data_IF_735917204959
#
_entry.id   IF_735917204959
#
_cell.length_a   1.000
_cell.length_b   1.000
_cell.length_c   1.000
_cell.angle_alpha   90.00
_cell.angle_beta   90.00
_cell.angle_gamma   90.00
#
_symmetry.space_group_name_H-M   'P 1'
#
loop_
_entity.id
_entity.type
_entity.pdbx_description
1 polymer ?
#
# COMPACT_ATOMS: atom_id res chain seq x y z
N UNK A 1 -21.82 12.92 -2.82
CA UNK A 1 -22.02 12.56 -1.06
C UNK A 1 -23.57 12.58 -1.47
N UNK A 2 -23.90 11.40 -1.85
CA UNK A 2 -25.45 11.12 -1.29
C UNK A 2 -25.62 10.31 0.39
N UNK A 3 -25.70 11.08 1.11
CA UNK A 3 -26.10 10.77 2.44
C UNK A 3 -27.32 9.85 2.65
N UNK A 4 -27.19 8.30 2.03
CA UNK A 4 -28.53 7.38 3.00
C UNK A 4 -28.07 7.38 4.45
N UNK A 5 -29.54 7.98 4.13
CA UNK A 5 -29.97 7.65 6.35
C UNK A 5 -29.77 6.30 6.32
N UNK A 6 -29.08 5.92 6.74
CA UNK A 6 -29.06 4.21 7.41
C UNK A 6 -30.10 4.18 8.48
N UNK A 7 -31.17 3.96 8.31
CA UNK A 7 -32.36 3.13 9.44
C UNK A 7 -31.74 1.53 9.12
N UNK A 8 -31.17 1.36 10.68
CA UNK A 8 -30.63 -0.05 11.13
C UNK A 8 -32.09 -0.70 10.36
N UNK A 9 -31.97 -1.89 10.08
CA UNK A 9 -32.56 -2.83 9.42
C UNK A 9 -33.89 -3.57 10.35
N UNK A 10 -34.78 -3.68 10.36
CA UNK A 10 -36.18 -3.71 11.36
C UNK A 10 -36.41 -5.39 11.17
N UNK A 11 -35.22 -6.25 10.05
CA UNK A 11 -35.90 -7.26 9.93
C UNK A 11 -34.83 -7.80 9.41
N UNK A 12 -35.04 -9.32 9.84
CA UNK A 12 -33.42 -10.00 9.33
C UNK A 12 -32.87 -10.20 8.00
N UNK A 13 -34.06 -10.46 6.88
CA UNK A 13 -33.77 -10.69 5.56
C UNK A 13 -33.05 -9.15 5.33
N UNK A 14 -32.96 -7.98 5.46
CA UNK A 14 -32.36 -6.93 4.78
C UNK A 14 -31.56 -7.19 5.58
N UNK A 15 -31.18 -7.49 6.84
CA UNK A 15 -29.79 -6.83 7.59
C UNK A 15 -28.88 -8.35 6.98
N UNK A 16 -29.22 -9.29 6.29
CA UNK A 16 -28.18 -10.59 6.30
C UNK A 16 -27.83 -9.80 4.37
N UNK A 17 -29.03 -9.36 3.39
CA UNK A 17 -28.73 -8.63 3.01
C UNK A 17 -27.90 -7.47 2.59
N UNK A 18 -27.73 -6.50 3.63
CA UNK A 18 -26.52 -5.57 3.72
C UNK A 18 -25.13 -6.75 4.03
N UNK A 19 -25.37 -7.75 5.01
CA UNK A 19 -23.91 -8.00 5.52
C UNK A 19 -23.49 -8.88 3.84
N UNK A 20 -24.34 -9.21 3.35
CA UNK A 20 -23.65 -10.26 2.18
C UNK A 20 -23.55 -8.92 1.16
N UNK A 21 -23.76 -7.82 0.71
CA UNK A 21 -23.60 -7.33 -0.04
C UNK A 21 -22.33 -6.93 -0.42
N UNK A 22 -21.12 -6.83 -1.01
CA UNK A 22 -20.07 -6.14 -1.29
C UNK A 22 -19.29 -6.63 0.30
N UNK A 23 -19.31 -6.95 0.90
CA UNK A 23 -18.95 -7.64 2.47
C UNK A 23 -17.22 -7.04 2.00
N UNK A 24 -16.52 -7.18 1.41
CA UNK A 24 -15.18 -6.75 0.80
C UNK A 24 -14.51 -5.62 0.94
N UNK A 25 -15.82 -4.65 0.21
CA UNK A 25 -15.61 -3.39 0.30
C UNK A 25 -14.85 -3.08 -0.91
N UNK A 26 -13.28 -2.44 -0.93
CA UNK A 26 -12.39 -2.39 -2.00
C UNK A 26 -10.99 -3.02 -1.42
N UNK A 27 -10.96 -4.07 -0.33
CA UNK A 27 -10.30 -4.87 0.06
C UNK A 27 -9.68 -5.23 -1.33
N UNK A 28 -10.40 -6.06 -2.48
CA UNK A 28 -9.33 -5.96 -3.28
C UNK A 28 -10.64 -5.26 -4.53
N UNK A 29 -9.81 -4.42 -5.16
CA UNK A 29 -10.09 -3.69 -6.37
C UNK A 29 -10.05 -4.69 -7.69
N UNK A 30 -10.75 -5.28 -8.22
CA UNK A 30 -11.07 -5.64 -9.76
C UNK A 30 -10.15 -4.24 -11.05
N UNK A 31 -8.64 -5.01 -11.30
CA UNK A 31 -7.97 -4.07 -12.55
C UNK A 31 -7.79 -4.85 -13.94
N UNK A 32 -7.97 -4.32 -14.67
CA UNK A 32 -7.56 -4.73 -15.73
C UNK A 32 -6.46 -5.43 -16.03
N UNK A 33 -6.14 -7.18 -16.64
CA UNK A 33 -4.69 -7.29 -17.09
C UNK A 33 -4.08 -7.00 -18.31
N UNK A 34 -2.91 -6.39 -18.24
CA UNK A 34 -2.26 -6.57 -19.35
C UNK A 34 -1.25 -7.68 -19.71
N UNK A 35 -0.76 -7.91 -20.71
CA UNK A 35 0.20 -8.99 -20.81
C UNK A 35 1.49 -8.47 -21.00
N UNK A 36 2.43 -9.25 -20.66
CA UNK A 36 4.01 -8.90 -20.72
C UNK A 36 4.88 -7.63 -21.79
N UNK A 37 3.83 -7.59 -22.59
CA UNK A 37 4.20 -6.35 -23.56
C UNK A 37 3.23 -4.82 -23.25
N UNK A 38 2.27 -5.01 -22.23
CA UNK A 38 1.76 -3.51 -21.95
C UNK A 38 0.40 -4.25 -22.46
N UNK A 39 0.30 -5.17 -23.41
CA UNK A 39 -1.18 -5.06 -23.97
C UNK A 39 -2.40 -5.59 -23.23
N UNK A 40 -4.01 -4.46 -23.65
CA UNK A 40 -4.52 -5.87 -22.56
C UNK A 40 -4.89 -6.75 -22.66
N UNK A 41 -5.60 -7.40 -22.29
CA UNK A 41 -5.55 -8.76 -22.23
C UNK A 41 -7.54 -8.79 -22.53
N UNK A 42 -8.37 -7.98 -21.85
CA UNK A 42 -9.43 -7.97 -21.79
C UNK A 42 -10.43 -8.23 -20.56
N UNK A 43 -9.61 -8.94 -19.97
CA UNK A 43 -9.53 -9.80 -18.42
C UNK A 43 -9.25 -8.90 -17.01
N UNK A 44 -9.82 -8.80 -16.01
CA UNK A 44 -9.68 -8.47 -14.74
C UNK A 44 -9.10 -9.41 -13.56
N UNK A 45 -8.02 -9.22 -13.20
CA UNK A 45 -7.87 -9.70 -11.48
C UNK A 45 -8.41 -8.92 -10.39
N UNK A 46 -8.00 -9.30 -9.25
CA UNK A 46 -7.88 -9.10 -7.80
C UNK A 46 -6.80 -8.52 -7.66
N UNK A 47 -6.65 -7.15 -6.93
CA UNK A 47 -5.64 -6.77 -6.68
C UNK A 47 -5.83 -6.50 -5.54
N UNK A 48 -4.95 -6.86 -4.19
CA UNK A 48 -4.98 -6.55 -2.82
C UNK A 48 -4.76 -4.88 -2.65
N UNK A 49 -5.46 -4.36 -1.41
CA UNK A 49 -5.57 -2.80 -1.42
C UNK A 49 -3.97 -1.99 -1.05
N UNK A 50 -3.28 -3.17 -0.03
CA UNK A 50 -1.67 -2.50 0.21
C UNK A 50 -1.32 -2.99 -0.45
N UNK A 51 -1.19 -3.97 -2.03
CA UNK A 51 -0.72 -3.53 -3.08
C UNK A 51 -0.84 -2.60 -3.95
N UNK A 52 -2.17 -1.86 -3.76
CA UNK A 52 -2.33 -1.08 -5.01
C UNK A 52 -1.93 0.17 -3.42
N UNK A 53 -1.91 0.48 -2.52
CA UNK A 53 -1.34 1.89 -2.26
C UNK A 53 0.35 1.80 -1.44
N UNK A 54 0.95 0.64 -2.07
CA UNK A 54 2.68 0.89 -2.31
C UNK A 54 3.68 -0.22 -1.03
N UNK A 55 2.45 -1.08 -0.63
CA UNK A 55 3.36 -1.65 0.37
C UNK A 55 4.33 -2.73 -0.59
N UNK A 56 3.69 -3.57 -1.26
CA UNK A 56 4.47 -4.46 -2.62
C UNK A 56 4.24 -4.49 -4.02
N UNK A 57 4.12 -2.57 -4.12
CA UNK A 57 3.91 -1.79 -5.46
C UNK A 57 1.98 -2.13 -5.61
N UNK A 58 1.29 -1.39 -6.36
CA UNK A 58 1.34 0.31 -7.17
C UNK A 58 0.00 1.30 -6.31
N UNK A 59 0.19 1.61 -6.33
CA UNK A 59 -0.55 3.27 -6.22
C UNK A 59 -2.21 3.41 -5.59
N UNK A 60 -1.80 4.57 -4.92
CA UNK A 60 -2.90 5.55 -4.45
C UNK A 60 -2.82 7.49 -4.86
N UNK A 61 -3.95 7.77 -5.07
CA UNK A 61 -4.25 8.98 -5.09
C UNK A 61 -5.58 9.76 -3.98
N UNK A 62 -5.42 10.59 -3.43
CA UNK A 62 -6.43 11.47 -3.11
C UNK A 62 -6.73 12.88 -4.30
N UNK A 63 -8.02 12.91 -4.47
CA UNK A 63 -8.42 14.40 -5.53
C UNK A 63 -8.14 15.43 -5.33
N UNK A 64 -7.61 15.58 -6.60
CA UNK A 64 -7.39 17.24 -6.72
C UNK A 64 -7.03 18.01 -6.08
N UNK A 65 -5.49 18.02 -6.44
CA UNK A 65 -4.75 19.47 -6.25
C UNK A 65 -3.64 19.36 -7.67
N UNK A 66 -3.44 20.03 -8.34
CA UNK A 66 -2.23 20.37 -9.34
C UNK A 66 -1.20 21.40 -8.83
N UNK A 67 -0.33 20.52 -7.73
CA UNK A 67 1.54 21.11 -8.22
C UNK A 67 2.03 20.28 -7.28
N UNK A 68 1.55 19.12 -6.49
CA UNK A 68 2.93 18.01 -6.12
C UNK A 68 2.54 16.45 -7.24
N UNK A 69 3.41 16.07 -7.73
CA UNK A 69 3.35 15.03 -8.62
C UNK A 69 3.93 14.36 -7.57
N UNK A 70 3.57 13.07 -6.98
CA UNK A 70 3.81 12.25 -6.17
C UNK A 70 4.56 11.32 -6.89
N UNK A 71 6.27 11.02 -6.19
CA UNK A 71 7.06 10.11 -6.79
C UNK A 71 6.61 9.00 -6.09
N UNK A 72 6.95 7.76 -7.03
CA UNK A 72 6.46 6.70 -6.89
C UNK A 72 8.10 5.65 -6.73
N UNK A 73 7.83 5.16 -5.58
CA UNK A 73 8.24 4.31 -5.25
C UNK A 73 8.12 3.08 -3.91
N UNK A 74 8.02 2.07 -4.27
CA UNK A 74 7.38 0.96 -3.33
C UNK A 74 7.97 1.08 -2.08
N UNK A 75 7.37 0.67 -0.56
CA UNK A 75 8.18 1.38 0.78
C UNK A 75 9.45 0.43 1.08
N UNK A 76 8.83 -0.87 0.41
CA UNK A 76 10.34 -1.87 0.86
C UNK A 76 11.16 -1.08 -0.50
N UNK A 77 11.54 -0.65 -1.49
CA UNK A 77 12.28 -0.36 -2.57
C UNK A 77 12.63 0.86 -1.86
N UNK A 78 12.10 1.85 -1.24
CA UNK A 78 12.34 3.10 -0.48
C UNK A 78 13.06 2.48 0.48
N UNK A 79 12.48 1.91 1.49
CA UNK A 79 12.89 1.87 2.85
C UNK A 79 14.54 1.03 2.68
N UNK A 80 15.15 0.46 1.66
CA UNK A 80 16.35 -0.04 1.00
C UNK A 80 16.96 0.84 0.56
N UNK A 81 16.61 2.02 -0.25
CA UNK A 81 17.17 2.60 -0.70
C UNK A 81 17.76 3.77 0.56
N UNK A 82 16.70 4.40 1.44
CA UNK A 82 17.36 5.06 2.37
C UNK A 82 18.07 4.47 3.35
N UNK A 83 18.19 3.28 3.52
CA UNK A 83 19.38 2.31 4.40
C UNK A 83 20.42 2.85 3.81
N UNK A 84 20.80 2.97 2.24
CA UNK A 84 21.87 2.81 1.76
C UNK A 84 22.75 4.62 2.08
N UNK A 85 21.49 5.83 3.19
CA UNK A 85 22.54 6.43 3.50
C UNK A 85 23.71 6.17 4.23
N UNK A 86 24.63 6.98 4.84
CA UNK A 86 25.80 6.77 6.41
C UNK A 86 24.59 6.78 7.90
N UNK A 87 24.99 5.59 8.49
CA UNK A 87 24.60 5.05 9.24
C UNK A 87 25.19 6.13 10.51
N UNK A 88 26.66 6.94 10.41
CA UNK A 88 26.83 7.63 11.65
C UNK A 88 27.80 8.60 11.04
N UNK A 89 28.05 9.59 11.72
CA UNK A 89 29.18 10.70 11.28
C UNK A 89 30.15 9.99 10.61
N UNK A 90 30.91 9.32 11.58
CA UNK A 90 32.45 8.77 10.81
C UNK A 90 32.30 8.16 9.50
N UNK A 91 31.55 7.10 8.89
CA UNK A 91 30.42 7.18 8.01
C UNK A 91 30.26 8.43 6.55
N UNK A 92 29.68 9.30 7.19
CA UNK A 92 30.06 10.50 6.43
C UNK A 92 30.82 11.14 6.03
N UNK A 93 31.71 11.11 7.48
CA UNK A 93 32.93 11.75 6.68
C UNK A 93 33.87 10.95 5.82
N UNK A 94 33.81 9.61 6.06
CA UNK A 94 34.84 8.92 5.20
C UNK A 94 33.54 8.67 3.84
N UNK A 95 33.01 9.25 3.77
CA UNK A 95 32.35 9.26 1.85
C UNK A 95 32.53 10.92 1.41
N UNK A 96 32.32 11.22 2.42
CA UNK A 96 32.07 13.20 2.42
C UNK A 96 33.08 13.97 2.62
N UNK A 97 34.73 14.06 3.20
CA UNK A 97 35.25 14.32 3.85
C UNK A 97 35.61 15.51 4.26
N UNK A 98 35.22 16.29 4.96
CA UNK A 98 34.87 17.67 5.35
C UNK A 98 36.07 18.64 4.86
N UNK A 99 37.68 18.20 4.87
CA UNK A 99 38.56 18.60 4.02
C UNK A 99 38.21 18.69 2.59
N UNK A 100 37.83 17.91 1.81
CA UNK A 100 37.79 18.09 0.06
C UNK A 100 36.38 18.94 -0.17
N UNK A 101 35.79 19.62 0.97
CA UNK A 101 34.34 20.00 1.18
C UNK A 101 34.46 22.03 1.85
N UNK A 102 35.67 22.54 1.52
CA UNK A 102 36.19 24.12 1.62
C UNK A 102 34.83 24.72 1.04
N UNK A 103 34.83 25.01 0.25
CA UNK A 103 33.47 25.11 -1.32
C UNK A 103 32.25 24.98 -0.35
N UNK A 104 31.82 24.50 0.11
CA UNK A 104 30.58 24.05 0.95
C UNK A 104 30.36 24.89 2.29
N UNK A 105 31.66 25.09 3.29
CA UNK A 105 31.79 25.52 4.31
C UNK A 105 31.92 27.19 3.87
N UNK A 106 32.78 27.38 2.84
CA UNK A 106 32.87 28.97 2.36
C UNK A 106 31.79 29.53 1.99
N UNK A 107 30.56 28.79 1.70
CA UNK A 107 28.85 29.20 0.80
C UNK A 107 27.98 29.07 2.38
N UNK A 108 28.24 28.12 3.46
CA UNK A 108 27.13 28.32 4.17
C UNK A 108 28.38 27.01 5.32
N UNK A 109 28.51 27.76 6.69
CA UNK A 109 29.44 27.46 7.75
C UNK A 109 28.55 26.47 8.28
N UNK A 110 27.71 25.88 8.12
CA UNK A 110 26.49 25.13 9.03
C UNK A 110 26.06 24.22 8.18
N UNK A 111 26.46 24.30 6.80
CA UNK A 111 25.39 23.18 5.55
C UNK A 111 26.21 21.92 5.34
N UNK A 112 27.74 21.82 6.02
CA UNK A 112 28.22 20.57 5.88
C UNK A 112 27.54 19.51 7.37
N UNK A 113 27.25 20.62 8.23
CA UNK A 113 26.52 19.80 9.57
C UNK A 113 25.21 19.42 9.33
N UNK A 114 24.63 20.42 9.12
CA UNK A 114 23.17 20.16 8.61
C UNK A 114 22.72 19.14 7.68
N UNK A 115 23.52 18.85 6.58
CA UNK A 115 23.90 17.57 5.73
C UNK A 115 24.21 16.46 6.59
N UNK A 116 24.96 16.27 7.06
CA UNK A 116 24.84 15.34 8.12
C UNK A 116 23.90 15.03 8.63
N UNK A 117 23.46 15.59 9.68
CA UNK A 117 21.79 15.54 10.62
C UNK A 117 21.37 14.91 10.07
N UNK A 118 20.97 16.18 9.06
CA UNK A 118 19.64 15.59 7.97
C UNK A 118 19.74 13.97 7.36
N UNK A 119 21.05 13.30 6.72
CA UNK A 119 21.33 12.23 6.12
C UNK A 119 20.77 11.06 7.45
N UNK A 120 21.41 11.50 8.73
CA UNK A 120 21.68 10.17 9.93
C UNK A 120 20.06 10.19 10.32
N UNK A 121 19.57 11.51 10.51
CA UNK A 121 18.25 10.78 11.19
C UNK A 121 17.29 11.08 10.56
N UNK A 122 17.08 11.49 9.20
CA UNK A 122 16.51 10.08 8.07
C UNK A 122 16.70 8.81 8.01
N UNK A 123 18.15 8.22 7.78
CA UNK A 123 18.51 6.86 8.18
C UNK A 123 17.75 6.32 9.23
N UNK A 124 18.11 6.91 10.49
CA UNK A 124 18.01 6.48 11.83
C UNK A 124 16.45 6.28 11.73
N UNK A 125 15.58 7.33 11.40
CA UNK A 125 13.73 7.22 10.81
C UNK A 125 13.10 6.09 10.21
N UNK A 126 13.81 5.37 8.87
CA UNK A 126 13.80 4.72 8.04
C UNK A 126 14.25 3.12 8.54
N UNK A 127 15.33 2.96 9.24
CA UNK A 127 16.02 2.11 9.91
C UNK A 127 14.80 1.69 11.46
N UNK A 128 14.61 2.68 12.35
CA UNK A 128 13.39 2.39 12.93
C UNK A 128 11.70 2.22 12.64
N UNK A 129 11.62 2.73 11.59
CA UNK A 129 10.44 1.98 10.68
C UNK A 129 10.45 0.68 10.56
N UNK A 130 11.29 0.03 10.18
CA UNK A 130 11.81 -1.27 9.08
C UNK A 130 11.76 -2.16 10.41
N UNK A 131 12.21 -1.72 11.35
CA UNK A 131 12.30 -2.77 12.91
C UNK A 131 11.49 -2.85 13.04
N UNK A 132 10.29 -1.68 13.23
CA UNK A 132 9.30 -1.61 14.18
C UNK A 132 7.89 -1.64 13.30
N UNK A 133 8.14 -1.31 12.42
CA UNK A 133 6.75 -1.58 11.52
C UNK A 133 6.12 -2.68 10.36
N UNK A 134 7.66 -2.95 9.68
CA UNK A 134 7.57 -4.28 8.68
C UNK A 134 6.65 -4.94 9.09
N UNK A 135 6.88 -5.43 9.91
CA UNK A 135 6.68 -7.29 10.72
C UNK A 135 4.87 -7.16 10.70
N UNK A 136 4.79 -5.69 11.00
CA UNK A 136 2.89 -5.24 11.25
C UNK A 136 2.02 -5.80 10.21
N UNK A 137 3.21 -5.29 8.75
CA UNK A 137 2.09 -5.31 7.93
C UNK A 137 1.68 -6.55 7.47
N UNK A 138 2.99 -7.78 7.84
CA UNK A 138 2.59 -9.11 8.06
C UNK A 138 1.59 -9.80 9.15
N UNK A 139 1.24 -9.34 9.90
CA UNK A 139 0.29 -9.54 10.60
C UNK A 139 -1.00 -9.22 10.00
N UNK A 140 -1.53 -7.95 9.31
CA UNK A 140 -2.53 -7.97 8.55
C UNK A 140 -2.66 -8.83 7.65
N UNK A 141 -1.69 -8.87 7.09
CA UNK A 141 -2.12 -9.73 5.66
C UNK A 141 -2.82 -11.38 5.88
N UNK A 142 -2.06 -12.04 7.72
CA UNK A 142 -2.32 -13.00 8.50
C UNK A 142 -3.77 -12.79 8.66
N UNK A 143 -4.11 -11.45 8.79
CA UNK A 143 -5.56 -11.95 10.17
C UNK A 143 -6.62 -11.00 9.11
N UNK A 144 -6.07 -10.69 7.65
CA UNK A 144 -7.34 -10.81 6.39
C UNK A 144 -7.44 -12.39 6.44
N UNK A 145 -6.36 -12.84 5.89
CA UNK A 145 -6.36 -14.27 5.67
C UNK A 145 -7.67 -15.40 6.39
N UNK A 146 -7.15 -15.01 8.25
CA UNK A 146 -8.45 -15.53 8.88
C UNK A 146 -9.54 -15.16 8.82
N UNK A 147 -9.73 -13.85 8.72
CA UNK A 147 -11.11 -13.66 8.63
C UNK A 147 -11.86 -13.98 7.55
N UNK A 148 -10.84 -13.97 6.24
CA UNK A 148 -11.71 -14.36 5.03
C UNK A 148 -12.39 -15.88 4.84
N UNK A 149 -10.93 -16.77 5.68
CA UNK A 149 -11.04 -18.14 5.24
C UNK A 149 -12.05 -18.61 6.09
N UNK A 150 -12.35 -17.95 7.46
CA UNK A 150 -13.42 -18.46 8.44
C UNK A 150 -14.88 -17.85 7.56
N UNK A 151 -14.56 -16.79 6.87
CA UNK A 151 -16.53 -16.16 6.41
C UNK A 151 -16.33 -17.32 5.32
N UNK A 152 -15.37 -17.56 4.29
CA UNK A 152 -16.01 -18.45 3.47
C UNK A 152 -16.38 -19.93 3.77
N UNK A 153 -15.59 -20.21 5.06
CA UNK A 153 -15.88 -21.63 5.52
C UNK A 153 -17.36 -21.76 6.07
N UNK A 154 -17.74 -21.01 6.69
CA UNK A 154 -18.74 -20.96 7.38
C UNK A 154 -20.39 -20.70 6.82
N UNK A 155 -19.82 -19.90 5.47
CA UNK A 155 -21.25 -19.86 4.84
C UNK A 155 -21.48 -21.02 4.01
N UNK A 156 -20.31 -21.54 3.81
CA UNK A 156 -20.86 -22.66 2.06
C UNK A 156 -19.73 -23.68 2.60
N UNK A 157 -19.04 -23.84 3.30
CA UNK A 157 -17.97 -24.54 3.32
C UNK A 157 -17.95 -26.13 4.08
N UNK A 158 -19.14 -25.73 5.24
CA UNK A 158 -19.64 -26.64 5.94
C UNK A 158 -20.99 -27.40 5.88
N UNK A 159 -21.05 -27.51 4.66
CA UNK A 159 -22.24 -28.02 4.10
C UNK A 159 -23.76 -27.93 4.57
N UNK A 160 -24.88 -28.69 5.28
CA UNK A 160 -25.95 -28.54 5.84
C UNK A 160 -25.80 -27.78 7.32
N UNK A 161 -24.65 -27.60 7.65
CA UNK A 161 -24.51 -26.96 8.91
C UNK A 161 -23.74 -25.39 8.54
N UNK A 162 -23.66 -25.06 7.44
CA UNK A 162 -23.39 -23.72 6.94
C UNK A 162 -24.40 -22.74 7.12
N UNK A 163 -24.07 -21.51 7.25
CA UNK A 163 -25.07 -20.39 6.56
C UNK A 163 -26.05 -20.35 5.69
N UNK A 164 -25.68 -21.02 4.52
CA UNK A 164 -26.46 -21.43 3.22
C UNK A 164 -27.31 -22.50 3.92
N UNK A 165 -26.72 -23.82 4.09
CA UNK A 165 -27.70 -25.05 4.39
C UNK A 165 -28.74 -24.15 5.28
N UNK A 166 -28.39 -23.88 6.39
CA UNK A 166 -29.24 -23.36 7.60
C UNK A 166 -30.44 -22.46 6.94
N UNK A 167 -30.35 -21.62 6.20
CA UNK A 167 -31.15 -20.57 5.46
C UNK A 167 -32.02 -21.63 4.22
N UNK A 168 -31.20 -22.51 4.20
CA UNK A 168 -32.08 -23.86 3.20
C UNK A 168 -32.94 -24.52 3.71
N UNK A 169 -32.93 -24.98 4.83
CA UNK A 169 -33.60 -25.79 5.88
C UNK A 169 -34.57 -24.57 6.47
N UNK A 170 -34.28 -23.47 7.02
CA UNK A 170 -35.31 -23.02 7.73
C UNK A 170 -36.49 -22.11 6.13
N UNK A 171 -35.99 -21.86 5.01
CA UNK A 171 -36.61 -21.33 4.26
C UNK A 171 -37.49 -22.81 3.34
N UNK A 172 -37.57 -23.93 3.63
CA UNK A 172 -38.08 -24.85 2.96
C UNK A 172 -39.43 -25.35 3.18
N UNK A 173 -40.06 -26.52 2.63
CA UNK A 173 -41.25 -26.71 2.39
C UNK A 173 -42.05 -26.68 3.69
N UNK A 174 -41.11 -27.84 5.07
CA UNK A 174 -41.49 -27.87 6.40
C UNK A 174 -41.67 -26.56 7.23
N UNK A 175 -41.22 -25.55 7.28
CA UNK A 175 -41.23 -23.80 7.97
C UNK A 175 -42.09 -23.24 6.70
N UNK A 176 -42.58 -23.82 5.64
CA UNK A 176 -43.48 -22.73 4.48
C UNK A 176 -44.80 -21.87 5.28
N UNK A 177 -45.23 -22.67 6.23
CA UNK A 177 -46.85 -22.37 6.66
C UNK A 177 -46.95 -21.56 8.14
N UNK A 178 -47.26 -20.40 8.35
CA UNK A 178 -47.67 -19.71 9.93
C UNK A 178 -47.75 -20.77 10.97
N UNK A 179 -47.28 -20.66 11.64
CA UNK A 179 -47.20 -21.61 12.88
C UNK A 179 -46.10 -22.27 13.26
N UNK A 180 -45.63 -22.61 11.94
CA UNK A 180 -44.19 -23.43 11.93
C UNK A 180 -42.88 -22.86 12.88
N UNK A 181 -43.13 -21.32 12.59
CA UNK A 181 -41.85 -20.88 13.89
C UNK A 181 -41.65 -21.28 15.64
N UNK A 182 -42.95 -22.28 15.73
CA UNK A 182 -43.23 -22.60 17.30
C UNK A 182 -42.37 -23.84 17.28
N UNK A 183 -42.09 -24.84 15.92
CA UNK A 183 -41.27 -25.89 16.06
C UNK A 183 -39.90 -25.36 16.94
N UNK A 184 -39.74 -26.95 17.87
CA UNK A 184 -38.37 -26.66 18.18
C UNK A 184 -37.37 -27.21 16.93
N UNK A 185 -37.19 -27.70 16.09
CA UNK A 185 -35.75 -27.33 14.96
C UNK A 185 -36.23 -26.57 14.15
N UNK A 186 -37.02 -25.68 13.98
CA UNK A 186 -36.86 -24.44 13.52
C UNK A 186 -36.61 -23.42 14.30
N UNK A 187 -36.97 -23.17 16.06
CA UNK A 187 -35.67 -22.27 16.82
C UNK A 187 -34.59 -22.93 17.21
N UNK A 188 -34.31 -24.05 17.21
CA UNK A 188 -33.08 -24.56 16.85
C UNK A 188 -31.69 -24.41 16.10
N UNK A 189 -32.47 -24.63 14.87
CA UNK A 189 -31.77 -23.54 13.06
C UNK A 189 -31.57 -21.93 13.33
N UNK A 190 -32.31 -21.22 13.98
CA UNK A 190 -32.74 -19.72 13.52
C UNK A 190 -31.52 -19.36 15.00
N UNK A 191 -31.40 -20.24 15.95
CA UNK A 191 -30.22 -19.90 17.27
C UNK A 191 -29.23 -20.50 16.63
N UNK A 192 -28.99 -21.56 15.97
CA UNK A 192 -27.52 -22.00 15.11
C UNK A 192 -27.25 -20.82 13.94
N UNK A 193 -27.86 -20.28 13.52
CA UNK A 193 -27.68 -19.53 12.46
C UNK A 193 -27.01 -17.70 13.72
N UNK A 194 -27.96 -17.68 14.34
CA UNK A 194 -27.38 -16.50 15.27
C UNK A 194 -26.36 -16.67 16.00
N UNK A 195 -26.03 -17.32 16.71
CA UNK A 195 -24.15 -18.11 17.15
C UNK A 195 -23.54 -18.23 16.37
N UNK A 196 -24.11 -18.77 14.89
CA UNK A 196 -22.16 -18.82 13.43
C UNK A 196 -22.47 -17.28 13.32
N UNK A 197 -23.77 -16.44 13.34
CA UNK A 197 -23.42 -14.90 12.90
C UNK A 197 -22.66 -14.19 13.66
N UNK A 198 -22.94 -14.18 15.39
CA UNK A 198 -22.35 -13.43 16.22
C UNK A 198 -20.99 -13.87 16.76
N UNK A 199 -20.27 -15.41 16.68
CA UNK A 199 -19.36 -15.43 16.18
C UNK A 199 -18.05 -14.78 15.30
N UNK A 200 -18.78 -14.91 13.82
CA UNK A 200 -18.32 -14.59 12.94
C UNK A 200 -18.06 -12.56 13.38
N UNK A 201 -18.95 -12.07 13.78
CA UNK A 201 -18.85 -11.00 13.94
C UNK A 201 -18.07 -10.42 14.98
N UNK A 202 -17.81 -11.12 16.40
CA UNK A 202 -17.16 -11.32 16.99
C UNK A 202 -15.34 -11.12 16.14
N UNK A 203 -15.18 -12.28 15.86
CA UNK A 203 -13.72 -12.49 15.56
C UNK A 203 -13.39 -11.27 14.27
N UNK A 204 -14.44 -10.39 12.74
CA UNK A 204 -14.51 -9.74 12.72
C UNK A 204 -14.15 -8.45 13.73
N UNK A 205 -14.40 -8.17 14.37
CA UNK A 205 -14.47 -7.00 15.12
C UNK A 205 -12.99 -6.92 16.14
N UNK A 206 -13.21 -8.57 16.36
CA UNK A 206 -11.38 -8.61 17.11
C UNK A 206 -10.28 -8.63 16.22
N UNK A 207 -10.65 -9.01 14.74
CA UNK A 207 -9.26 -8.49 13.30
C UNK A 207 -8.67 -7.10 13.44
N UNK A 208 -10.51 -6.15 13.33
CA UNK A 208 -10.47 -4.68 13.44
C UNK A 208 -9.55 -4.38 14.41
N UNK A 209 -10.06 -4.59 15.72
CA UNK A 209 -9.52 -4.05 16.87
C UNK A 209 -7.60 -4.26 16.59
N UNK A 210 -7.29 -5.52 16.24
CA UNK A 210 -5.85 -6.05 16.10
C UNK A 210 -5.05 -4.94 15.22
N UNK A 211 -5.85 -4.67 14.02
CA UNK A 211 -5.11 -3.90 12.69
C UNK A 211 -5.51 -2.57 13.26
N UNK A 212 -6.35 -2.02 13.85
CA UNK A 212 -6.31 -0.84 14.57
C UNK A 212 -4.83 -0.44 15.70
N UNK A 213 -4.33 -1.46 16.48
CA UNK A 213 -3.64 -1.18 16.86
C UNK A 213 -2.36 -1.40 16.30
N UNK A 214 -2.24 -1.95 15.24
CA UNK A 214 -0.68 -2.24 14.00
C UNK A 214 -1.03 -1.06 13.40
N UNK A 215 -2.47 -0.54 12.84
CA UNK A 215 -2.07 0.90 12.22
C UNK A 215 -1.59 2.48 13.15
N UNK A 216 -1.99 2.05 14.82
CA UNK A 216 -1.26 3.45 15.04
C UNK A 216 0.31 3.00 15.35
N UNK A 217 0.74 1.42 15.59
CA UNK A 217 1.90 1.31 16.08
C UNK A 217 2.92 1.61 14.32
N UNK A 218 2.20 1.74 12.95
CA UNK A 218 3.03 2.11 12.01
C UNK A 218 3.00 3.72 11.83
N UNK A 219 1.93 4.21 12.17
CA UNK A 219 1.72 5.64 12.11
C UNK A 219 2.40 6.22 12.59
N UNK A 220 2.65 5.67 14.30
CA UNK A 220 3.95 6.49 15.07
C UNK A 220 5.11 6.20 14.65
N UNK A 221 5.78 5.28 13.70
CA UNK A 221 7.15 5.22 13.32
C UNK A 221 7.17 6.47 11.80
N UNK A 222 5.97 6.27 11.39
CA UNK A 222 6.08 7.06 9.91
C UNK A 222 5.82 8.84 10.30
N UNK A 223 5.56 9.12 11.30
CA UNK A 223 5.40 10.38 12.29
C UNK A 223 7.17 10.91 12.30
N UNK A 224 7.91 10.11 12.60
CA UNK A 224 9.14 10.33 12.82
C UNK A 224 10.27 10.57 11.25
N UNK A 225 9.42 10.16 10.28
CA UNK A 225 9.90 10.21 8.91
C UNK A 225 9.34 11.36 8.53
N UNK A 226 8.20 12.00 8.69
CA UNK A 226 7.26 12.94 8.53
C UNK A 226 8.02 13.87 9.47
N UNK A 227 8.35 13.83 10.36
CA UNK A 227 9.76 15.03 11.32
C UNK A 227 10.95 15.38 10.48
N UNK A 228 11.49 14.61 10.00
CA UNK A 228 13.07 14.36 9.22
C UNK A 228 12.73 15.27 8.37
N UNK A 229 11.53 15.18 7.38
CA UNK A 229 11.31 15.48 6.06
C UNK A 229 11.60 16.75 5.69
N UNK A 230 11.34 17.58 7.28
CA UNK A 230 11.42 19.41 7.66
C UNK A 230 12.97 19.83 7.38
N UNK A 231 13.94 19.08 7.97
CA UNK A 231 15.29 18.71 8.05
C UNK A 231 16.12 18.56 6.45
N UNK A 232 15.29 17.52 5.88
CA UNK A 232 15.84 17.50 4.42
C UNK A 232 15.22 18.64 3.53
N UNK A 233 13.83 19.09 3.50
CA UNK A 233 13.34 20.22 2.67
C UNK A 233 14.65 21.58 2.98
N UNK A 234 15.02 21.90 4.54
CA UNK A 234 15.99 22.84 4.57
C UNK A 234 17.39 22.64 3.93
N UNK A 235 17.89 21.60 4.05
CA UNK A 235 19.21 20.78 3.17
C UNK A 235 19.02 20.75 1.68
N UNK A 236 18.05 20.68 1.03
CA UNK A 236 17.86 20.24 -0.07
C UNK A 236 17.61 21.66 -0.94
N UNK A 237 17.02 22.65 0.01
CA UNK A 237 16.99 23.93 -0.60
C UNK A 237 18.00 24.98 -0.63
N UNK A 238 18.90 25.02 0.55
CA UNK A 238 20.21 25.39 0.73
C UNK A 238 21.57 25.16 -0.66
N UNK A 239 21.39 23.11 -1.24
CA UNK A 239 21.93 23.37 -2.37
C UNK A 239 21.27 23.72 -3.52
N UNK A 240 19.94 23.77 -3.62
CA UNK A 240 19.25 24.71 -4.78
C UNK A 240 18.95 23.71 -5.68
N UNK A 241 18.13 22.27 -5.07
CA UNK A 241 17.96 21.53 -5.81
C UNK A 241 16.02 21.77 -6.88
N UNK A 242 15.56 22.36 -6.06
CA UNK A 242 14.18 22.85 -6.23
C UNK A 242 13.98 24.26 -6.41
N UNK A 243 14.48 25.17 -5.64
CA UNK A 243 14.42 26.82 -5.30
C UNK A 243 14.77 27.13 -4.44
N UNK A 244 16.12 27.75 -4.00
CA UNK A 244 16.72 28.42 -3.29
C UNK A 244 18.16 29.21 -3.46
N UNK A 245 19.19 28.47 -2.64
CA UNK A 245 20.22 30.08 -2.46
C UNK A 245 21.78 29.35 -3.34
N UNK A 246 21.59 28.35 -4.47
CA UNK A 246 22.33 27.61 -5.54
C UNK A 246 23.48 27.03 -4.87
N UNK A 247 23.67 26.13 -3.57
CA UNK A 247 25.43 25.96 -3.80
C UNK A 247 26.03 25.06 -4.99
N UNK A 248 24.79 24.60 -5.42
CA UNK A 248 25.35 23.72 -6.46
C UNK A 248 25.67 24.71 -7.86
N UNK A 249 25.20 26.11 -8.21
CA UNK A 249 25.46 26.87 -9.41
C UNK A 249 26.57 27.54 -8.82
N UNK A 250 27.67 27.28 -7.63
CA UNK A 250 29.32 27.64 -7.08
C UNK A 250 29.96 26.68 -7.96
N UNK A 251 29.31 25.14 -8.27
CA UNK A 251 30.10 24.31 -8.79
C UNK A 251 30.56 24.50 -10.45
N UNK A 252 29.24 24.58 -11.24
CA UNK A 252 29.40 24.95 -12.27
C UNK A 252 27.86 24.72 -12.78
N UNK A 253 27.61 26.08 -13.31
CA UNK A 253 25.93 26.14 -14.22
C UNK A 253 25.13 25.09 -14.94
N UNK A 254 26.05 24.61 -15.95
CA UNK A 254 25.72 23.07 -16.62
C UNK A 254 25.46 21.82 -16.35
N UNK A 255 26.38 21.58 -14.76
CA UNK A 255 25.59 20.46 -13.50
C UNK A 255 24.14 20.84 -13.24
N UNK A 256 24.00 22.07 -12.64
CA UNK A 256 22.53 21.80 -12.87
C UNK A 256 21.48 21.93 -13.39
N UNK A 257 21.96 22.20 -14.80
CA UNK A 257 21.05 21.56 -16.25
C UNK A 257 20.73 20.44 -16.46
N UNK A 258 21.90 19.71 -16.31
CA UNK A 258 21.83 17.89 -15.82
C UNK A 258 21.23 17.52 -15.33
N UNK A 259 21.64 17.67 -14.16
CA UNK A 259 20.90 16.93 -12.87
C UNK A 259 19.05 17.41 -12.71
N UNK A 260 18.83 18.37 -13.74
CA UNK A 260 17.19 18.85 -13.95
C UNK A 260 16.74 18.07 -14.85
N UNK A 261 17.08 17.63 -15.69
CA UNK A 261 16.85 16.79 -17.24
C UNK A 261 16.42 15.35 -16.37
N UNK A 262 17.43 14.98 -15.57
CA UNK A 262 17.65 13.39 -15.11
C UNK A 262 16.27 13.03 -13.78
N UNK A 263 15.99 14.29 -13.04
CA UNK A 263 15.31 14.77 -12.36
C UNK A 263 13.68 14.36 -13.42
N UNK A 264 13.73 15.38 -14.01
CA UNK A 264 12.49 15.69 -14.88
C UNK A 264 11.98 14.07 -15.76
N UNK A 265 13.42 13.45 -15.85
CA UNK A 265 12.98 12.07 -16.57
C UNK A 265 12.48 10.38 -15.61
N UNK A 266 12.92 11.33 -14.20
CA UNK A 266 12.70 10.25 -13.16
C UNK A 266 11.21 10.22 -13.21
N UNK A 267 10.78 12.12 -12.53
CA UNK A 267 9.82 11.97 -12.12
C UNK A 267 8.61 11.74 -13.52
N UNK A 268 8.69 11.80 -14.92
CA UNK A 268 7.81 11.48 -16.01
C UNK A 268 7.72 9.31 -15.90
N UNK A 269 8.61 8.94 -15.69
CA UNK A 269 9.13 7.35 -15.40
C UNK A 269 7.83 7.89 -14.30
N UNK A 270 8.03 7.49 -13.34
CA UNK A 270 6.94 7.53 -11.93
C UNK A 270 5.48 8.08 -12.44
N UNK A 271 5.49 9.24 -13.03
CA UNK A 271 4.08 9.38 -13.44
C UNK A 271 3.68 8.75 -13.91
N UNK A 272 4.15 7.73 -15.14
CA UNK A 272 3.38 6.97 -16.17
C UNK A 272 3.28 5.79 -15.71
N UNK A 273 4.07 5.09 -14.10
CA UNK A 273 4.03 4.00 -14.19
C UNK A 273 2.47 4.05 -13.32
N UNK A 274 2.39 5.92 -12.15
CA UNK A 274 1.18 5.96 -11.60
C UNK A 274 -0.02 5.50 -12.41
N UNK A 275 -0.40 6.17 -13.82
CA UNK A 275 -1.29 6.03 -14.46
C UNK A 275 -1.44 4.32 -14.84
N UNK A 276 -0.17 3.57 -15.18
CA UNK A 276 -0.87 2.20 -15.48
C UNK A 276 -1.40 1.62 -14.49
N UNK A 277 -0.78 1.69 -13.08
CA UNK A 277 -0.83 1.18 -12.07
C UNK A 277 -2.28 1.04 -11.38
N UNK A 278 -3.11 2.30 -11.47
CA UNK A 278 -4.34 3.19 -11.14
C UNK A 278 -5.41 2.02 -11.94
N UNK A 279 -5.05 1.47 -13.23
CA UNK A 279 -6.03 1.08 -14.04
C UNK A 279 -5.46 -0.38 -14.59
N UNK A 280 -4.49 -0.79 -14.65
CA UNK A 280 -3.70 -1.78 -15.48
C UNK A 280 -2.76 -2.90 -14.16
N UNK A 281 -3.41 -4.36 -13.83
CA UNK A 281 -2.14 -5.24 -13.37
C UNK A 281 -1.39 -6.10 -14.45
N UNK A 282 -0.01 -6.14 -14.13
CA UNK A 282 0.69 -7.08 -15.45
C UNK A 282 0.04 -8.75 -14.77
N UNK A 283 -0.27 -9.14 -16.00
CA UNK A 283 -0.65 -11.15 -15.57
C UNK A 283 0.52 -11.44 -15.57
N UNK A 284 1.92 -11.47 -15.30
CA UNK A 284 3.04 -12.09 -14.67
C UNK A 284 3.46 -11.52 -13.59
N UNK A 285 3.67 -11.82 -12.38
CA UNK A 285 3.88 -11.22 -10.58
C UNK A 285 5.12 -10.52 -10.62
N UNK A 286 6.10 -10.72 -11.37
CA UNK A 286 7.79 -10.37 -11.20
C UNK A 286 7.43 -8.65 -11.35
N UNK A 287 7.45 -7.84 -9.93
CA UNK A 287 7.93 -6.05 -10.06
C UNK A 287 9.47 -6.37 -10.04
N UNK A 288 9.14 -5.31 -11.32
CA UNK A 288 11.10 -5.22 -11.63
C UNK A 288 11.57 -3.63 -11.31
N UNK A 289 12.57 -3.59 -11.23
CA UNK A 289 13.37 -2.29 -10.55
C UNK A 289 14.38 -1.64 -10.98
N UNK A 290 15.15 -0.59 -11.14
CA UNK A 290 15.99 0.27 -11.69
C UNK A 290 16.54 0.89 -10.77
N UNK A 291 17.28 0.17 -10.10
CA UNK A 291 18.31 1.42 -9.49
C UNK A 291 19.29 2.71 -9.92
N UNK A 292 18.88 4.00 -9.93
CA UNK A 292 19.79 5.39 -10.17
C UNK A 292 20.50 5.76 -8.59
N UNK A 293 22.01 5.81 -8.70
CA UNK A 293 22.41 6.80 -7.57
C UNK A 293 22.01 7.58 -6.90
N UNK A 294 21.38 8.64 -7.88
CA UNK A 294 21.13 10.07 -7.64
C UNK A 294 19.48 10.21 -7.42
N UNK A 295 18.70 9.41 -7.88
CA UNK A 295 17.51 9.07 -7.88
C UNK A 295 16.24 8.16 -6.90
N UNK A 296 17.56 6.95 -7.16
CA UNK A 296 16.92 5.69 -6.15
C UNK A 296 16.50 4.51 -7.47
N UNK A 297 15.33 4.04 -6.76
CA UNK A 297 14.75 3.14 -7.24
C UNK A 297 13.67 3.57 -8.12
N UNK A 298 13.38 3.32 -9.60
CA UNK A 298 12.52 3.15 -10.30
C UNK A 298 11.76 2.19 -10.47
N UNK A 299 10.37 2.02 -10.88
CA UNK A 299 9.58 0.69 -11.35
C UNK A 299 9.50 0.42 -12.57
N UNK A 300 9.85 -0.93 -13.06
CA UNK A 300 10.44 -1.41 -14.16
C UNK A 300 9.42 -2.35 -15.21
N UNK A 301 8.33 -2.02 -14.77
CA UNK A 301 7.02 -2.60 -15.90
C UNK A 301 7.72 -2.14 -17.07
N UNK A 302 7.65 -3.42 -17.52
CA UNK A 302 7.92 -3.70 -19.28
C UNK A 302 7.10 -2.57 -19.98
N UNK A 303 5.87 -2.11 -19.58
CA UNK A 303 4.57 -1.44 -20.53
C UNK A 303 5.52 0.46 -20.30
N UNK A 304 6.51 0.25 -19.80
CA UNK A 304 6.66 1.48 -19.31
C UNK A 304 8.72 2.09 -19.63
N UNK A 305 9.12 1.16 -20.53
CA UNK A 305 9.75 0.99 -21.22
C UNK A 305 10.48 2.11 -21.61
N UNK A 306 9.90 2.91 -22.45
CA UNK A 306 9.80 3.89 -23.38
C UNK A 306 10.77 5.20 -21.96
N UNK A 307 10.11 5.17 -20.81
CA UNK A 307 10.56 5.82 -19.56
C UNK A 307 11.62 5.72 -18.86
N UNK A 308 12.07 5.05 -18.52
CA UNK A 308 13.40 4.16 -18.27
C UNK A 308 14.38 3.90 -19.25
N UNK A 309 14.08 4.20 -20.39
CA UNK A 309 15.03 4.46 -21.44
C UNK A 309 15.66 5.97 -21.67
N UNK A 310 14.48 6.74 -21.01
CA UNK A 310 14.82 8.14 -21.08
C UNK A 310 15.79 8.85 -19.83
N UNK A 311 15.14 7.93 -18.67
CA UNK A 311 16.23 7.95 -17.56
C UNK A 311 17.31 7.93 -18.10
N UNK A 312 17.50 6.28 -18.55
CA UNK A 312 19.25 6.21 -19.02
C UNK A 312 20.06 7.01 -19.74
N UNK A 313 19.40 7.63 -20.63
CA UNK A 313 19.84 8.52 -21.15
C UNK A 313 20.30 9.42 -20.45
N UNK A 314 19.21 10.54 -19.74
CA UNK A 314 19.56 11.37 -19.00
C UNK A 314 20.85 10.80 -17.73
N UNK A 315 21.06 10.11 -17.27
CA UNK A 315 21.67 9.67 -16.56
C UNK A 315 23.32 9.68 -17.07
N UNK A 316 23.40 9.02 -18.31
CA UNK A 316 24.79 9.17 -19.00
C UNK A 316 25.24 10.46 -19.18
N UNK A 317 24.51 11.08 -19.54
CA UNK A 317 24.93 12.13 -19.73
C UNK A 317 25.24 13.16 -18.00
N UNK A 318 24.52 12.60 -17.37
CA UNK A 318 25.23 12.89 -15.89
C UNK A 318 26.17 12.66 -15.14
N UNK A 319 26.69 11.17 -15.85
CA UNK A 319 27.72 11.05 -15.52
C UNK A 319 29.27 11.59 -16.27
N UNK A 320 28.78 11.20 -17.67
CA UNK A 320 29.88 12.23 -18.33
C UNK A 320 30.42 13.61 -17.86
N UNK A 321 29.41 14.22 -17.55
CA UNK A 321 29.80 15.85 -17.10
C UNK A 321 30.37 15.47 -15.58
N UNK A 322 30.24 14.71 -15.14
CA UNK A 322 30.68 14.73 -13.45
C UNK A 322 32.17 14.12 -14.35
N UNK A 323 32.53 13.16 -14.72
CA UNK A 323 33.29 12.28 -15.73
C UNK A 323 34.80 13.25 -16.00
N UNK A 324 33.97 14.71 -16.69
CA UNK A 324 34.64 15.73 -16.62
C UNK A 324 35.57 16.34 -16.21
N UNK A 325 35.14 16.41 -15.23
CA UNK A 325 35.92 17.55 -13.76
C UNK A 325 36.96 16.97 -13.61
N UNK A 326 38.18 17.83 -13.06
CA UNK A 326 39.62 17.69 -12.67
C UNK A 326 40.16 17.73 -11.51
N UNK A 327 39.51 17.62 -10.20
CA UNK A 327 39.84 17.48 -9.42
C UNK A 327 39.16 16.74 -8.51
N UNK A 328 39.92 16.12 -7.11
CA UNK A 328 38.98 15.12 -6.14
C UNK A 328 38.00 15.52 -5.43
N UNK A 329 38.36 17.15 -5.08
CA UNK A 329 37.19 17.54 -4.36
C UNK A 329 36.15 18.03 -4.80
N UNK A 330 36.41 18.37 -6.41
CA UNK A 330 34.87 19.22 -6.87
C UNK A 330 34.31 17.82 -7.26
N UNK A 331 34.71 16.41 -7.59
CA UNK A 331 34.40 15.27 -7.42
C UNK A 331 33.74 14.66 -6.23
N UNK A 332 34.10 15.21 -5.10
CA UNK A 332 33.24 14.79 -3.67
C UNK A 332 32.25 16.18 -3.46
N UNK A 333 32.19 16.96 -3.88
CA UNK A 333 31.12 17.92 -3.47
C UNK A 333 30.17 17.81 -5.09
N UNK A 334 30.30 17.26 -5.70
CA UNK A 334 29.35 16.41 -6.77
C UNK A 334 28.81 15.06 -5.87
N UNK A 335 29.18 14.27 -5.57
CA UNK A 335 29.04 13.22 -4.63
C UNK A 335 27.98 13.60 -3.86
N UNK A 336 28.60 15.00 -2.97
CA UNK A 336 27.24 15.44 -1.76
C UNK A 336 25.80 15.46 -2.74
N UNK A 337 26.03 16.51 -3.83
CA UNK A 337 25.42 17.04 -4.26
C UNK A 337 24.37 15.68 -4.68
N UNK A 338 24.75 15.17 -5.44
CA UNK A 338 23.58 13.61 -5.97
C UNK A 338 23.60 12.87 -4.60
N UNK A 339 23.95 12.55 -3.53
CA UNK A 339 23.77 12.12 -2.36
C UNK A 339 22.23 12.59 -1.35
N UNK A 340 22.22 14.46 -1.57
CA UNK A 340 21.39 15.72 -1.03
C UNK A 340 19.72 14.85 -1.95
N UNK A 341 20.19 14.72 -3.38
CA UNK A 341 19.39 14.48 -4.35
C UNK A 341 18.64 13.37 -3.77
N UNK A 342 19.31 12.14 -3.84
CA UNK A 342 18.50 10.96 -3.31
C UNK A 342 18.16 11.33 -2.10
N UNK A 343 18.11 11.67 -1.57
CA UNK A 343 17.59 12.31 -0.22
C UNK A 343 17.05 13.01 -0.25
N UNK A 344 16.47 13.75 -0.65
CA UNK A 344 15.31 14.36 -1.53
C UNK A 344 14.18 13.52 -2.05
N UNK A 345 14.29 13.29 -3.06
CA UNK A 345 13.67 12.01 -3.50
C UNK A 345 13.23 10.99 -2.63
N UNK A 346 13.98 10.25 -1.77
CA UNK A 346 13.67 9.10 -1.21
C UNK A 346 12.45 9.62 0.16
N UNK A 347 13.01 10.30 0.53
CA UNK A 347 12.39 11.38 1.44
C UNK A 347 10.99 11.34 1.03
N UNK A 348 10.71 12.06 -0.02
CA UNK A 348 9.32 12.62 -0.51
C UNK A 348 8.81 11.08 -0.65
N UNK A 349 9.44 10.36 -1.16
CA UNK A 349 8.71 8.70 -1.87
C UNK A 349 8.09 8.01 -0.67
N UNK A 350 9.30 7.69 0.72
CA UNK A 350 8.57 7.35 1.66
C UNK A 350 8.05 7.68 2.48
N UNK A 351 7.77 9.20 2.47
CA UNK A 351 6.51 10.27 2.93
C UNK A 351 5.08 9.98 2.50
N UNK A 352 5.42 9.66 0.93
CA UNK A 352 3.87 9.90 0.41
C UNK A 352 4.08 7.81 0.41
N UNK A 353 4.37 6.92 0.56
CA UNK A 353 4.22 5.72 0.62
C UNK A 353 3.58 5.55 1.97
N UNK A 354 4.53 5.91 2.55
CA UNK A 354 3.69 5.83 4.21
C UNK A 354 2.39 6.11 4.77
N UNK A 355 2.07 7.47 3.79
CA UNK A 355 0.62 7.82 3.78
C UNK A 355 -0.64 7.18 3.12
N UNK A 356 -0.18 6.76 1.65
CA UNK A 356 -0.98 6.07 1.25
C UNK A 356 -0.92 4.56 2.01
N UNK A 357 -0.03 3.76 2.97
CA UNK A 357 -0.03 2.51 3.44
C UNK A 357 -1.06 2.94 4.73
N UNK A 358 -1.26 3.91 5.34
CA UNK A 358 -1.87 4.42 6.56
C UNK A 358 -3.49 4.62 6.05
N UNK A 359 -3.36 4.82 4.56
CA UNK A 359 -5.14 5.06 3.84
C UNK A 359 -5.72 3.52 3.76
N UNK A 360 -4.74 2.50 3.53
CA UNK A 360 -5.04 1.16 2.79
C UNK A 360 -5.58 0.52 4.17
N UNK A 361 -4.38 0.65 5.19
CA UNK A 361 -4.56 -0.07 7.05
C UNK A 361 -5.97 0.75 7.40
N UNK A 362 -6.57 1.42 7.46
CA UNK A 362 -7.58 2.46 7.42
C UNK A 362 -8.73 1.83 7.00
N UNK A 363 -9.13 2.03 5.73
CA UNK A 363 -9.69 1.14 4.96
C UNK A 363 -10.00 -0.06 5.31
N UNK A 364 -8.99 -1.50 5.11
CA UNK A 364 -9.11 -2.80 5.84
C UNK A 364 -9.46 -3.02 6.69
N UNK A 365 -9.16 -1.49 8.40
CA UNK A 365 -9.81 -1.67 9.51
C UNK A 365 -11.54 -1.33 9.20
N UNK A 366 -11.94 -0.12 8.50
CA UNK A 366 -13.32 -0.15 8.49
C UNK A 366 -14.13 -1.41 7.80
N UNK A 367 -13.65 -2.23 7.00
CA UNK A 367 -14.36 -3.20 6.19
C UNK A 367 -14.52 -4.07 7.49
N UNK A 368 -13.28 -4.73 8.13
CA UNK A 368 -14.01 -5.66 8.93
C UNK A 368 -14.71 -4.86 10.40
N UNK A 369 -14.58 -3.52 10.70
CA UNK A 369 -15.68 -2.75 11.55
C UNK A 369 -17.39 -3.18 11.13
N UNK A 370 -17.28 -2.94 9.14
CA UNK A 370 -18.68 -3.18 8.89
C UNK A 370 -18.84 -4.41 8.94
N UNK A 371 -18.42 -5.53 8.50
CA UNK A 371 -18.44 -6.80 8.49
C UNK A 371 -18.86 -6.97 9.88
N UNK A 372 -18.53 -6.89 10.76
CA UNK A 372 -18.52 -7.06 12.18
C UNK A 372 -19.93 -6.66 12.70
N UNK A 373 -20.33 -5.02 12.63
CA UNK A 373 -21.67 -4.27 13.04
C UNK A 373 -22.66 -5.21 12.13
N UNK A 374 -22.61 -5.57 10.82
CA UNK A 374 -23.35 -5.72 9.60
C UNK A 374 -23.67 -7.51 10.24
N UNK A 375 -23.07 -8.32 10.68
CA UNK A 375 -23.14 -9.64 10.75
C UNK A 375 -23.84 -9.20 12.67
N UNK A 376 -23.43 -9.12 13.34
CA UNK A 376 -23.73 -8.86 14.46
C UNK A 376 -25.31 -8.15 14.86
N UNK A 377 -25.58 -7.53 13.86
CA UNK A 377 -27.13 -7.03 13.40
C UNK A 377 -28.41 -8.74 13.17
N UNK A 378 -27.65 -8.86 12.44
CA UNK A 378 -28.17 -10.07 11.61
C UNK A 378 -28.36 -11.01 12.51
N UNK A 379 -27.34 -11.59 13.53
CA UNK A 379 -27.64 -12.56 14.88
C UNK A 379 -28.48 -11.64 15.40
N UNK A 380 -28.44 -10.94 15.94
CA UNK A 380 -29.29 -10.07 17.00
C UNK A 380 -31.09 -10.41 16.76
N UNK A 381 -30.98 -10.25 15.02
CA UNK A 381 -32.63 -9.85 14.37
C UNK A 381 -33.16 -11.79 14.53
N UNK A 382 -32.18 -12.16 14.26
CA UNK A 382 -32.29 -13.73 13.86
C UNK A 382 -32.48 -14.64 15.08
N UNK A 383 -31.80 -13.84 16.30
CA UNK A 383 -32.36 -14.31 17.58
C UNK A 383 -33.60 -14.65 18.32
N UNK A 384 -34.44 -13.73 17.58
CA UNK A 384 -35.75 -13.80 17.73
C UNK A 384 -36.80 -15.06 17.72
N UNK A 385 -35.73 -15.54 16.65
CA UNK A 385 -36.48 -16.98 16.31
C UNK A 385 -37.98 -17.33 15.75
N UNK A 386 -38.88 -15.64 15.54
CA UNK A 386 -40.11 -15.78 15.36
C UNK A 386 -41.10 -15.52 14.27
N UNK A 387 -42.24 -15.24 14.04
CA UNK A 387 -42.72 -15.31 12.57
C UNK A 387 -42.07 -14.16 12.03
N UNK A 388 -41.78 -13.25 12.32
CA UNK A 388 -41.25 -11.88 11.56
C UNK A 388 -39.84 -12.34 11.01
N UNK A 389 -38.97 -13.36 12.07
CA UNK A 389 -37.90 -14.09 11.32
C UNK A 389 -38.14 -15.25 10.26
N UNK A 390 -39.31 -15.79 10.02
CA UNK A 390 -39.45 -16.45 9.09
C UNK A 390 -39.99 -16.58 8.01
N UNK A 391 -41.01 -15.27 8.58
CA UNK A 391 -41.92 -14.46 6.87
C UNK A 391 -40.53 -13.61 6.23
N UNK A 392 -39.36 -12.74 6.78
CA UNK A 392 -38.48 -12.31 6.12
C UNK A 392 -37.30 -13.16 5.53
N UNK A 393 -36.84 -14.15 6.01
CA UNK A 393 -36.56 -15.16 5.29
C UNK A 393 -36.82 -15.74 4.15
N UNK A 394 -37.93 -16.07 4.35
CA UNK A 394 -38.93 -16.78 2.81
C UNK A 394 -38.62 -15.64 1.72
N UNK A 395 -39.28 -14.47 2.42
CA UNK A 395 -39.49 -13.12 1.70
C UNK A 395 -38.09 -13.14 0.31
N UNK A 396 -37.03 -13.56 1.05
CA UNK A 396 -36.04 -12.82 1.07
C UNK A 396 -34.58 -14.20 0.06
N UNK A 397 -35.64 -15.31 0.38
CA UNK A 397 -34.49 -16.32 0.44
C UNK A 397 -33.72 -15.82 -1.03
N UNK A 398 -34.17 -15.93 -1.92
CA UNK A 398 -33.26 -15.89 -3.59
C UNK A 398 -32.33 -14.70 -3.39
N UNK A 399 -32.52 -13.45 -2.69
CA UNK A 399 -31.60 -12.77 -2.55
C UNK A 399 -30.24 -13.03 -1.49
N UNK A 400 -31.05 -13.03 -0.59
CA UNK A 400 -30.07 -13.99 0.71
C UNK A 400 -28.66 -15.10 0.00
N UNK A 401 -29.54 -15.98 -0.43
CA UNK A 401 -28.41 -16.96 -1.18
C UNK A 401 -27.22 -16.55 -2.32
N UNK A 402 -28.20 -15.82 -2.94
CA UNK A 402 -27.28 -14.83 -4.20
C UNK A 402 -26.01 -13.95 -3.43
N UNK A 403 -26.41 -13.27 -2.51
CA UNK A 403 -25.94 -12.84 -1.15
C UNK A 403 -24.70 -13.67 -1.17
N UNK A 404 -24.71 -14.91 -0.55
CA UNK A 404 -23.93 -15.89 0.19
C UNK A 404 -23.44 -16.13 -0.61
N UNK A 405 -22.89 -16.24 -2.28
CA UNK A 405 -22.40 -17.15 -3.19
C UNK A 405 -21.89 -15.80 -3.18
N UNK A 406 -22.26 -14.89 -3.66
CA UNK A 406 -21.47 -13.70 -4.20
C UNK A 406 -20.62 -13.01 -2.85
N UNK A 407 -20.55 -12.95 -1.59
CA UNK A 407 -19.95 -12.84 -0.63
C UNK A 407 -18.89 -14.05 -0.36
N UNK A 408 -19.11 -15.28 -0.39
CA UNK A 408 -17.90 -16.14 -0.61
C UNK A 408 -16.71 -16.12 -1.98
N UNK A 409 -17.63 -15.64 -2.76
CA UNK A 409 -16.65 -15.90 -4.09
C UNK A 409 -16.25 -14.52 -3.92
N UNK A 410 -16.17 -13.13 -3.25
CA UNK A 410 -15.12 -11.83 -2.87
C UNK A 410 -14.35 -12.08 -1.90
N UNK A 411 -14.65 -13.45 -0.65
CA UNK A 411 -13.67 -13.74 0.44
C UNK A 411 -12.79 -14.45 -0.19
N UNK A 412 -12.88 -15.30 -1.17
CA UNK A 412 -12.26 -16.41 -1.71
C UNK A 412 -11.10 -15.43 -3.36
N UNK A 413 -11.97 -14.34 -3.76
CA UNK A 413 -10.86 -13.76 -4.33
C UNK A 413 -9.79 -12.80 -3.47
N UNK A 414 -10.42 -11.68 -2.31
CA UNK A 414 -9.97 -11.60 -1.43
C UNK A 414 -8.45 -13.01 -0.93
N UNK A 415 -8.95 -14.22 -0.19
CA UNK A 415 -7.64 -15.06 0.01
C UNK A 415 -6.77 -14.87 -1.28
N UNK A 416 -7.24 -15.27 -2.58
CA UNK A 416 -6.28 -15.52 -3.67
C UNK A 416 -5.43 -14.00 -4.21
N UNK A 417 -5.82 -12.72 -3.81
CA UNK A 417 -5.05 -11.26 -3.77
C UNK A 417 -3.72 -11.82 -2.39
N UNK A 418 -4.63 -12.00 -1.24
CA UNK A 418 -3.61 -11.91 -0.32
C UNK A 418 -2.36 -13.09 -0.42
N UNK A 419 -2.43 -14.28 -0.90
CA UNK A 419 -1.11 -15.25 -1.56
C UNK A 419 -0.63 -14.82 -1.99
N UNK A 420 -1.53 -13.74 -2.99
CA UNK A 420 -0.48 -13.56 -4.56
C UNK A 420 0.52 -12.60 -3.93
N UNK A 421 0.19 -11.43 -3.13
CA UNK A 421 0.91 -10.82 -2.71
C UNK A 421 2.23 -11.39 -1.17
N UNK A 422 1.83 -12.12 -1.06
CA UNK A 422 3.16 -13.28 -0.26
C UNK A 422 3.93 -13.72 -1.05
N UNK A 423 3.15 -14.42 -2.55
CA UNK A 423 4.17 -14.72 -3.56
C UNK A 423 4.93 -14.04 -4.10
N UNK A 424 4.25 -12.16 -4.62
CA UNK A 424 5.06 -11.06 -4.84
C UNK A 424 6.11 -10.41 -3.95
N UNK A 425 5.78 -11.01 -2.68
CA UNK A 425 7.13 -10.39 -1.81
C UNK A 425 8.20 -11.21 -1.86
N UNK A 426 8.28 -12.80 -2.57
CA UNK A 426 9.29 -13.60 -2.59
C UNK A 426 9.64 -13.42 -3.90
N UNK A 427 9.21 -12.49 -4.95
CA UNK A 427 10.06 -13.08 -6.14
C UNK A 427 9.89 -10.84 -6.80
N UNK A 428 10.56 -10.23 -6.33
CA UNK A 428 11.31 -8.81 -6.89
C UNK A 428 12.19 -8.46 -7.17
N UNK A 429 12.34 -8.41 -8.42
CA UNK A 429 13.51 -8.61 -9.27
C UNK A 429 14.25 -6.80 -9.17
N UNK A 430 15.26 -6.92 -9.15
CA UNK A 430 15.98 -5.35 -9.10
C UNK A 430 17.44 -5.66 -10.14
N UNK A 431 17.45 -4.34 -10.91
CA UNK A 431 18.96 -4.00 -11.26
C UNK A 431 19.47 -2.94 -11.13
N UNK A 432 20.82 -2.73 -11.42
CA UNK A 432 21.66 -1.64 -11.81
C UNK A 432 20.95 -1.13 -13.35
N UNK A 433 20.96 0.22 -13.15
CA UNK A 433 21.41 0.73 -14.41
C UNK A 433 22.06 0.47 -15.70
N UNK A 434 23.43 0.09 -15.30
CA UNK A 434 24.59 -0.20 -15.85
C UNK A 434 24.94 -1.91 -15.13
N UNK A 435 25.90 -2.39 -15.31
CA UNK A 435 26.17 -4.08 -14.96
C UNK A 435 27.75 -3.16 -13.83
N UNK A 436 27.95 -2.48 -14.09
CA UNK A 436 28.89 -1.62 -12.63
C UNK A 436 28.64 -0.69 -11.99
N UNK A 437 26.98 -0.27 -11.86
CA UNK A 437 26.53 -0.11 -10.72
C UNK A 437 25.74 -1.22 -9.97
N UNK A 438 26.18 -1.63 -8.88
CA UNK A 438 25.14 -2.43 -8.20
C UNK A 438 24.21 -1.86 -7.41
N UNK A 439 22.97 -2.84 -7.75
CA UNK A 439 21.85 -1.88 -7.22
C UNK A 439 21.50 -2.52 -5.45
N UNK A 440 21.15 -1.30 -4.59
CA UNK A 440 21.06 -2.62 -2.90
C UNK A 440 20.08 -3.47 -3.12
N UNK A 441 20.24 -4.17 -2.11
CA UNK A 441 19.30 -5.56 -1.97
C UNK A 441 17.54 -5.22 -1.31
N UNK A 442 16.82 -5.55 -1.93
CA UNK A 442 15.62 -5.31 -1.19
C UNK A 442 15.96 -6.71 -0.68
N UNK A 443 15.14 -5.96 0.25
CA UNK A 443 14.91 -7.35 2.21
C UNK A 443 13.23 -7.85 1.92
#
# INVERSE_FOLDING_TARGET
>A
MSTTTSTSPTDIGQALINALNNPTGNLTRSLLLADEDGNITGEKGSRFILQSYGYLGTCYFPSRVPSTNPVLSDLRVSLVASLTFPVDAPSFETLYPKASLQSLNSFDPLLYQATETAMLDFWNSCNDFTQYAVSSFWTVFIETRILCQALADQFTGAGEVSLQGIISMLTGQAYSQPGSENDFEFKGLAQSASEMLLNLSQLANQKASSIHGLTASIASQASKIQTTRKEVDAVVKKFGLNSGDRYISTLDETHSMNQIVLNNSVEAAQAAKADWDREMMEANTAASYIWIPVAGWISGSNAILTKQKDVRMAWAEYQAHIGNKSTDATKTAYALVGAVNLLSLQNQAICDSVRSVGVALQEIQSTFVAIGNNLGQASTLMAAADDSVRTSLIANQQAIQAGITKAVQEFQDTLSAVQALIAIDSSIQTSGITADIDAPSVL
#
